data_IF_491336916747
#
_entry.id   IF_491336916747
#
_cell.length_a   1.000
_cell.length_b   1.000
_cell.length_c   1.000
_cell.angle_alpha   90.00
_cell.angle_beta   90.00
_cell.angle_gamma   90.00
#
_symmetry.space_group_name_H-M   'P 1'
#
loop_
_entity.id
_entity.type
_entity.pdbx_description
1 polymer ?
#
# COMPACT_ATOMS: atom_id res chain seq x y z
N UNK A 1 8.17 -8.70 17.06
CA UNK A 1 9.51 -7.79 16.09
C UNK A 1 8.82 -7.71 14.79
N UNK A 2 9.50 -6.97 14.45
CA UNK A 2 9.50 -6.31 13.01
C UNK A 2 10.86 -6.46 12.27
N UNK A 3 10.74 -7.03 10.89
CA UNK A 3 11.82 -7.01 9.92
C UNK A 3 11.13 -6.30 8.91
N UNK A 4 12.55 -4.86 8.80
CA UNK A 4 11.95 -4.07 7.42
C UNK A 4 13.12 -4.57 6.52
N UNK A 5 12.36 -4.93 5.33
CA UNK A 5 13.08 -5.22 3.85
C UNK A 5 13.25 -3.59 3.21
N UNK A 6 14.41 -3.60 3.06
CA UNK A 6 14.61 -1.67 2.22
C UNK A 6 15.61 -2.20 1.53
N UNK A 7 15.75 -0.95 0.31
CA UNK A 7 16.58 -1.01 -0.36
C UNK A 7 18.08 0.09 0.01
N UNK A 8 17.97 0.74 0.89
CA UNK A 8 19.16 0.90 1.86
C UNK A 8 18.78 1.08 3.08
N UNK A 9 19.47 0.24 3.85
CA UNK A 9 19.75 -0.26 5.35
C UNK A 9 19.74 0.97 6.32
N UNK A 10 20.78 2.33 5.64
CA UNK A 10 21.15 3.11 6.03
C UNK A 10 20.22 4.30 6.58
N UNK A 11 19.06 3.99 5.97
CA UNK A 11 17.93 5.24 5.87
C UNK A 11 16.71 4.74 7.09
N UNK A 12 17.46 3.54 7.32
CA UNK A 12 16.25 3.00 9.32
C UNK A 12 17.37 2.95 10.21
N UNK A 13 16.97 4.19 10.74
CA UNK A 13 17.70 4.53 12.18
C UNK A 13 17.66 2.79 13.47
N UNK A 14 18.69 2.15 13.67
CA UNK A 14 18.40 0.97 14.74
C UNK A 14 17.45 1.75 15.94
N UNK A 15 16.56 0.38 16.27
CA UNK A 15 15.73 0.21 16.91
C UNK A 15 15.87 -1.08 17.70
N UNK A 16 14.99 -1.23 18.69
CA UNK A 16 15.18 -2.62 19.60
C UNK A 16 13.91 -3.06 18.73
N UNK A 17 14.02 -4.63 18.58
CA UNK A 17 13.08 -5.21 18.08
C UNK A 17 12.99 -5.21 16.65
N UNK A 18 13.81 -4.56 15.32
CA UNK A 18 13.54 -4.20 14.23
C UNK A 18 14.75 -5.24 14.03
N UNK A 19 14.97 -5.87 12.87
CA UNK A 19 16.33 -6.28 11.64
C UNK A 19 15.82 -5.48 10.49
N UNK A 20 16.75 -5.15 10.22
CA UNK A 20 17.27 -4.30 8.42
C UNK A 20 17.34 -5.50 7.55
N UNK A 21 17.23 -5.49 6.65
CA UNK A 21 17.81 -6.20 5.60
C UNK A 21 17.48 -5.91 4.33
N UNK A 22 19.19 -5.24 3.92
CA UNK A 22 18.95 -4.25 2.86
C UNK A 22 18.85 -5.30 1.67
N UNK A 23 17.89 -4.78 0.83
CA UNK A 23 17.58 -5.50 -0.54
C UNK A 23 16.78 -5.06 -1.80
N UNK A 24 16.73 -5.78 -2.45
CA UNK A 24 15.92 -5.61 -3.64
C UNK A 24 14.97 -6.21 -3.74
N UNK A 25 13.62 -5.76 -4.97
CA UNK A 25 12.60 -6.79 -4.86
C UNK A 25 12.71 -7.60 -6.19
N UNK A 26 14.14 -7.56 -7.06
CA UNK A 26 14.51 -8.57 -7.78
C UNK A 26 15.58 -9.68 -7.31
N UNK A 27 16.00 -9.18 -6.03
CA UNK A 27 16.87 -10.79 -5.74
C UNK A 27 15.40 -11.33 -4.45
N UNK A 28 15.12 -12.55 -5.44
CA UNK A 28 13.75 -13.59 -4.84
C UNK A 28 14.32 -13.72 -3.63
N UNK A 29 15.39 -14.41 -3.64
CA UNK A 29 16.43 -14.90 -2.45
C UNK A 29 16.68 -14.22 -0.98
N UNK A 30 16.50 -12.81 -1.11
CA UNK A 30 16.34 -11.83 0.09
C UNK A 30 14.68 -11.64 0.55
N UNK A 31 14.16 -11.34 -0.39
CA UNK A 31 13.04 -11.57 -0.31
C UNK A 31 12.15 -12.67 0.84
N UNK A 32 12.48 -13.94 0.45
CA UNK A 32 12.48 -15.17 1.59
C UNK A 32 12.76 -14.86 1.88
N UNK A 33 14.37 -14.96 2.76
CA UNK A 33 15.02 -14.11 3.61
C UNK A 33 13.90 -13.28 4.58
N UNK A 34 13.77 -12.58 4.20
CA UNK A 34 12.96 -11.44 4.79
C UNK A 34 11.14 -11.44 5.34
N UNK A 35 11.04 -12.57 4.58
CA UNK A 35 9.74 -13.26 5.00
C UNK A 35 9.13 -14.26 5.62
N UNK A 36 10.85 -15.30 6.13
CA UNK A 36 10.91 -16.57 7.16
C UNK A 36 9.87 -16.56 7.81
N UNK A 37 10.42 -15.40 8.91
CA UNK A 37 9.71 -15.57 10.17
C UNK A 37 8.30 -14.42 10.47
N UNK A 38 7.82 -14.12 9.59
CA UNK A 38 6.93 -12.93 9.39
C UNK A 38 5.62 -13.38 9.36
N UNK A 39 4.53 -13.59 10.60
CA UNK A 39 2.91 -13.84 10.53
C UNK A 39 2.25 -12.76 9.42
N UNK A 40 2.84 -11.69 9.46
CA UNK A 40 1.78 -10.83 8.40
C UNK A 40 2.85 -10.15 7.18
N UNK A 41 3.01 -9.23 6.08
CA UNK A 41 3.55 -8.49 5.66
C UNK A 41 2.49 -7.20 5.39
N UNK A 42 3.30 -6.32 5.56
CA UNK A 42 2.98 -4.61 5.41
C UNK A 42 4.15 -4.41 4.39
N UNK A 43 2.93 -3.59 2.87
CA UNK A 43 4.62 -3.57 1.93
C UNK A 43 3.66 -1.81 1.28
N UNK A 44 4.61 -1.03 1.79
CA UNK A 44 4.43 0.40 1.35
C UNK A 44 5.18 0.70 0.22
N UNK A 45 5.14 0.25 -0.79
CA UNK A 45 5.40 0.34 -2.24
C UNK A 45 5.42 1.90 -2.86
N UNK A 46 6.02 2.53 -2.84
CA UNK A 46 5.75 3.65 -4.00
C UNK A 46 6.56 4.35 -5.25
N UNK A 47 6.16 4.30 -6.06
CA UNK A 47 6.81 4.46 -7.00
C UNK A 47 8.34 5.52 -6.78
N UNK A 48 9.27 5.17 -6.90
CA UNK A 48 10.45 6.41 -6.40
C UNK A 48 10.42 7.58 -7.20
N UNK A 49 10.00 7.36 -8.47
CA UNK A 49 10.02 9.15 -9.26
C UNK A 49 8.45 8.34 -10.43
N UNK A 50 7.87 8.84 -9.35
CA UNK A 50 6.34 9.33 -10.25
C UNK A 50 6.26 9.68 -11.64
N UNK A 51 7.23 10.95 -11.96
CA UNK A 51 7.48 11.48 -13.24
C UNK A 51 7.67 10.44 -14.29
N UNK A 52 8.74 9.24 -13.85
CA UNK A 52 9.48 8.38 -14.97
C UNK A 52 8.74 7.29 -15.28
N UNK A 53 7.12 7.13 -14.89
CA UNK A 53 7.21 5.48 -14.43
C UNK A 53 6.49 5.80 -16.01
N UNK A 54 7.10 5.24 -17.19
CA UNK A 54 6.55 4.56 -18.88
C UNK A 54 4.99 3.92 -18.48
N UNK A 55 4.64 4.20 -19.70
CA UNK A 55 3.29 3.52 -19.39
C UNK A 55 3.09 1.72 -19.90
N UNK A 56 4.10 1.36 -20.07
CA UNK A 56 4.30 -0.01 -20.31
C UNK A 56 5.02 -0.88 -19.15
N UNK A 57 5.85 0.18 -17.91
CA UNK A 57 6.31 -0.54 -16.59
C UNK A 57 5.62 -0.39 -16.02
N UNK A 58 5.39 -1.60 -14.56
CA UNK A 58 4.49 -1.77 -13.97
C UNK A 58 5.11 -1.96 -12.03
N UNK A 59 6.08 -0.82 -11.97
CA UNK A 59 7.11 -1.71 -10.90
C UNK A 59 6.40 -1.78 -9.39
N UNK A 60 5.11 -1.32 -9.32
CA UNK A 60 4.23 -1.54 -8.21
C UNK A 60 3.74 -2.50 -8.32
N UNK A 61 2.92 -3.14 -9.17
CA UNK A 61 2.17 -4.51 -9.25
C UNK A 61 3.39 -5.31 -9.56
N UNK A 62 4.32 -5.48 -10.36
CA UNK A 62 5.25 -6.43 -9.96
C UNK A 62 5.79 -6.24 -8.79
N UNK A 63 6.24 -5.64 -8.36
CA UNK A 63 6.79 -5.67 -7.19
C UNK A 63 5.73 -6.40 -5.61
N UNK A 64 4.65 -6.08 -5.80
CA UNK A 64 3.80 -6.89 -5.00
C UNK A 64 3.03 -8.36 -5.51
N UNK A 65 3.25 -8.44 -6.96
CA UNK A 65 3.11 -9.92 -7.85
C UNK A 65 4.65 -10.55 -6.93
N UNK A 66 5.71 -10.18 -6.89
CA UNK A 66 6.96 -11.10 -6.44
C UNK A 66 6.76 -11.74 -4.78
N UNK A 67 6.39 -10.24 -4.38
CA UNK A 67 6.15 -10.12 -2.84
C UNK A 67 5.33 -11.22 -2.25
N UNK A 68 3.88 -11.61 -2.94
CA UNK A 68 2.18 -12.36 -3.00
C UNK A 68 3.03 -13.77 -3.48
N UNK A 69 3.93 -13.63 -4.32
CA UNK A 69 4.70 -14.87 -4.98
C UNK A 69 5.34 -16.10 -4.13
N UNK A 70 6.10 -15.25 -3.21
CA UNK A 70 7.28 -15.45 -2.25
C UNK A 70 6.24 -15.91 -0.98
N UNK A 71 5.52 -15.18 -0.69
CA UNK A 71 4.45 -15.37 0.67
C UNK A 71 3.91 -16.54 0.29
N UNK A 72 3.29 -16.75 -0.94
CA UNK A 72 2.92 -18.00 -0.96
C UNK A 72 3.61 -19.38 -1.02
N UNK A 73 5.16 -18.67 -1.55
CA UNK A 73 6.09 -20.46 -1.56
C UNK A 73 6.58 -20.25 -0.31
N UNK A 74 6.62 -19.38 1.11
CA UNK A 74 6.50 -19.73 2.46
C UNK A 74 5.13 -20.06 2.92
N UNK A 75 3.52 -20.28 2.77
CA UNK A 75 2.61 -20.23 3.14
C UNK A 75 2.36 -19.31 3.88
N UNK A 76 3.03 -18.11 3.79
CA UNK A 76 2.40 -16.83 4.69
C UNK A 76 0.92 -16.46 3.96
N UNK A 77 -0.37 -16.16 4.72
CA UNK A 77 -1.51 -15.51 4.06
C UNK A 77 -1.43 -14.40 4.31
N UNK A 78 -1.74 -13.48 5.52
CA UNK A 78 -1.79 -12.48 5.35
C UNK A 78 -0.99 -11.29 4.74
N UNK A 79 -1.23 -10.28 4.17
CA UNK A 79 -0.97 -9.10 3.01
C UNK A 79 -1.39 -7.75 3.23
N UNK A 80 -0.90 -6.69 4.13
CA UNK A 80 -1.21 -5.73 3.80
C UNK A 80 -0.20 -5.03 2.83
N UNK A 81 -0.91 -3.77 2.22
CA UNK A 81 -0.57 -2.60 0.94
C UNK A 81 -1.08 -1.81 1.24
N UNK A 82 -0.76 -0.61 -0.03
CA UNK A 82 -0.86 0.94 0.19
C UNK A 82 -1.11 1.23 -1.16
N UNK A 83 -2.57 1.93 -1.17
CA UNK A 83 -2.65 2.33 -2.74
C UNK A 83 -3.18 3.60 -3.17
N UNK A 84 -3.75 4.03 -4.31
CA UNK A 84 -4.10 5.44 -4.32
C UNK A 84 -5.71 5.04 -4.88
N UNK A 85 -6.48 6.14 -4.12
CA UNK A 85 -8.14 6.22 -4.32
C UNK A 85 -8.21 6.16 -6.05
N UNK A 86 -7.26 6.08 -6.59
CA UNK A 86 -8.06 5.66 -7.97
C UNK A 86 -8.06 4.52 -8.68
N UNK A 87 -7.25 3.89 -7.32
CA UNK A 87 -8.06 2.10 -7.50
C UNK A 87 -9.80 1.92 -7.28
N UNK A 88 -10.22 1.52 -8.00
CA UNK A 88 -11.66 1.08 -7.92
C UNK A 88 -11.78 -0.21 -7.04
N UNK A 89 -13.00 -0.08 -6.30
CA UNK A 89 -13.46 -1.31 -5.44
C UNK A 89 -14.52 -1.70 -6.36
N UNK A 90 -15.08 -2.69 -6.16
CA UNK A 90 -16.40 -3.36 -6.82
C UNK A 90 -17.60 -2.40 -5.65
N UNK A 91 -18.35 -2.37 -5.77
CA UNK A 91 -19.04 -1.69 -5.27
C UNK A 91 -18.78 0.28 -4.26
N UNK A 92 -17.67 0.90 -4.74
CA UNK A 92 -17.69 1.73 -4.49
C UNK A 92 -18.72 2.91 -4.61
N UNK A 93 -19.17 3.60 -3.68
CA UNK A 93 -19.86 5.11 -3.65
C UNK A 93 -18.98 5.83 -4.28
N UNK A 94 -18.38 6.35 -5.26
CA UNK A 94 -17.42 7.51 -5.68
C UNK A 94 -17.90 8.43 -5.34
N UNK A 95 -16.91 9.26 -4.37
CA UNK A 95 -17.72 10.57 -4.27
C UNK A 95 -16.98 11.15 -4.99
N UNK A 96 -17.17 12.69 -4.98
CA UNK A 96 -16.79 14.08 -5.85
C UNK A 96 -15.43 14.14 -6.52
N UNK A 97 -14.14 14.09 -5.03
CA UNK A 97 -13.09 14.70 -4.81
C UNK A 97 -12.46 12.89 -5.10
N UNK A 98 -12.88 11.71 -5.13
CA UNK A 98 -12.25 10.27 -5.70
C UNK A 98 -12.04 10.45 -7.00
N UNK A 99 -13.23 10.85 -8.04
CA UNK A 99 -13.54 11.25 -9.15
C UNK A 99 -12.68 12.07 -9.50
N UNK A 100 -12.33 13.02 -9.16
CA UNK A 100 -11.21 14.22 -9.26
C UNK A 100 -9.60 13.68 -9.18
N UNK A 101 -9.14 13.49 -8.07
CA UNK A 101 -8.29 12.40 -8.13
C UNK A 101 -7.91 11.35 -8.82
N UNK A 102 -8.51 10.69 -9.39
CA UNK A 102 -8.59 9.83 -10.54
C UNK A 102 -8.43 9.96 -11.62
N UNK A 103 -8.93 11.22 -12.20
CA UNK A 103 -8.73 12.12 -13.57
C UNK A 103 -7.92 13.05 -13.57
N UNK A 104 -7.27 13.29 -12.81
CA UNK A 104 -5.79 14.30 -11.71
C UNK A 104 -5.00 13.26 -12.28
N UNK A 105 -5.17 11.39 -12.20
CA UNK A 105 -3.88 11.16 -12.04
C UNK A 105 -4.00 10.69 -13.49
N UNK A 106 -5.18 10.18 -14.24
CA UNK A 106 -5.15 9.76 -15.19
C UNK A 106 -4.66 10.72 -16.12
N UNK A 107 -4.56 11.88 -16.19
CA UNK A 107 -4.43 12.91 -17.17
C UNK A 107 -2.52 13.63 -16.83
N UNK A 108 -1.86 13.58 -15.67
CA UNK A 108 -0.75 14.13 -15.33
C UNK A 108 0.42 12.89 -15.12
N UNK A 109 -0.17 11.82 -14.88
CA UNK A 109 0.41 10.23 -14.01
C UNK A 109 0.22 9.10 -14.76
N UNK A 110 -0.48 8.78 -16.15
CA UNK A 110 -0.63 8.47 -16.64
C UNK A 110 0.07 6.58 -16.94
N UNK A 111 1.09 6.30 -16.55
CA UNK A 111 1.53 5.53 -16.40
C UNK A 111 1.88 4.75 -15.06
N UNK A 112 2.04 5.56 -13.83
CA UNK A 112 1.68 5.28 -12.45
C UNK A 112 -0.01 5.30 -12.63
N UNK A 113 -1.08 5.56 -12.61
CA UNK A 113 -2.45 5.31 -12.96
C UNK A 113 -2.28 4.03 -13.56
N UNK A 114 -2.00 3.25 -14.77
CA UNK A 114 -2.11 2.05 -14.92
C UNK A 114 -1.41 1.12 -14.65
N UNK A 115 -0.15 1.18 -13.70
CA UNK A 115 0.36 0.20 -12.68
C UNK A 115 -0.37 0.52 -11.59
N UNK A 116 -0.63 1.49 -11.15
CA UNK A 116 -2.12 1.09 -9.72
C UNK A 116 -2.97 0.38 -10.02
N UNK A 117 -3.61 0.64 -11.43
CA UNK A 117 -4.76 -0.28 -11.53
C UNK A 117 -4.37 -1.91 -11.59
N UNK A 118 -3.51 -1.91 -12.58
CA UNK A 118 -2.45 -3.57 -13.03
C UNK A 118 -2.30 -3.61 -11.33
N UNK A 119 -1.75 -3.12 -9.92
CA UNK A 119 -1.58 -3.77 -8.46
C UNK A 119 -3.16 -4.09 -8.07
N UNK A 120 -4.02 -3.25 -8.00
CA UNK A 120 -5.27 -3.50 -8.05
C UNK A 120 -6.02 -5.16 -8.40
N UNK A 121 -5.43 -5.41 -9.67
CA UNK A 121 -5.83 -6.41 -10.38
C UNK A 121 -4.84 -8.05 -9.74
N UNK A 122 -3.48 -7.59 -9.49
CA UNK A 122 -2.77 -8.60 -8.86
C UNK A 122 -3.33 -9.27 -7.92
N UNK A 123 -3.92 -7.85 -7.06
CA UNK A 123 -4.80 -8.53 -5.58
C UNK A 123 -5.83 -8.97 -5.62
N UNK A 124 -6.59 -8.87 -6.25
CA UNK A 124 -7.86 -9.47 -6.46
C UNK A 124 -7.87 -10.71 -7.47
N UNK A 125 -7.22 -11.10 -7.97
CA UNK A 125 -6.52 -12.67 -8.58
C UNK A 125 -5.79 -13.70 -7.13
N UNK A 126 -5.24 -12.57 -6.06
CA UNK A 126 -4.51 -13.84 -5.22
C UNK A 126 -5.39 -14.59 -4.29
N UNK A 127 -5.29 -15.35 -4.26
CA UNK A 127 -6.08 -16.71 -3.04
C UNK A 127 -5.65 -15.72 -1.71
N UNK A 128 -4.41 -15.18 -1.31
CA UNK A 128 -3.92 -14.99 0.35
C UNK A 128 -5.20 -13.75 0.42
N UNK A 129 -4.73 -13.53 1.96
CA UNK A 129 -5.56 -12.78 2.68
C UNK A 129 -5.41 -11.42 2.89
N UNK A 130 -5.57 -10.78 1.71
CA UNK A 130 -5.23 -8.98 1.42
C UNK A 130 -5.77 -7.92 1.85
N UNK A 131 -5.06 -7.27 2.43
CA UNK A 131 -6.15 -5.44 2.43
C UNK A 131 -5.24 -4.50 1.28
N UNK A 132 -5.79 -4.02 0.90
CA UNK A 132 -5.81 -2.73 -0.01
C UNK A 132 -6.17 -1.46 0.34
N UNK A 133 -5.35 -0.71 1.25
CA UNK A 133 -5.14 0.36 1.91
C UNK A 133 -5.17 1.53 1.00
N UNK A 134 -6.21 2.23 0.74
CA UNK A 134 -6.53 3.37 -0.57
C UNK A 134 -6.46 4.76 0.00
N UNK A 135 -5.04 5.52 -0.35
CA UNK A 135 -5.25 6.58 0.99
C UNK A 135 -4.84 7.83 -0.68
N UNK A 136 -4.87 8.84 -0.47
CA UNK A 136 -4.72 10.28 -1.46
C UNK A 136 -3.94 11.44 -0.86
N UNK A 137 -2.84 11.71 -0.78
CA UNK A 137 -1.90 13.11 -0.14
C UNK A 137 -3.12 14.48 -0.25
N UNK A 138 -2.69 15.32 0.73
CA UNK A 138 -3.20 16.17 0.77
C UNK A 138 -2.80 17.18 -0.78
N UNK A 139 -3.47 18.17 -0.90
CA UNK A 139 -3.26 19.28 -1.82
C UNK A 139 -1.74 19.66 -1.67
N UNK A 140 -0.85 20.00 -0.60
CA UNK A 140 0.06 20.63 -0.48
C UNK A 140 0.85 19.34 -0.09
N UNK A 141 0.67 17.60 -0.32
CA UNK A 141 1.85 16.83 -0.38
C UNK A 141 2.23 16.74 0.99
N UNK A 142 1.88 17.53 1.95
CA UNK A 142 2.50 17.53 3.11
C UNK A 142 1.31 16.74 4.05
N UNK A 143 2.14 15.45 4.47
CA UNK A 143 1.36 15.22 5.47
C UNK A 143 1.40 15.43 6.81
N UNK A 144 0.25 16.02 7.25
CA UNK A 144 0.23 16.76 8.78
C UNK A 144 0.34 16.40 9.89
N UNK A 145 1.17 17.66 10.87
CA UNK A 145 1.65 16.88 12.12
C UNK A 145 0.42 15.75 12.64
N UNK A 146 1.04 14.94 13.90
CA UNK A 146 0.41 14.61 14.60
C UNK A 146 -1.25 15.01 15.28
N UNK A 147 -2.22 14.23 15.25
CA UNK A 147 -3.19 14.70 16.37
C UNK A 147 -4.23 15.21 15.44
N UNK A 148 -4.02 14.48 14.17
CA UNK A 148 -5.76 14.75 13.12
C UNK A 148 -6.32 13.62 12.94
N UNK A 149 -7.64 13.49 13.51
CA UNK A 149 -8.84 12.68 13.23
C UNK A 149 -8.53 12.04 11.92
N UNK A 150 -7.66 10.49 11.91
CA UNK A 150 -8.04 10.21 10.51
C UNK A 150 -9.30 8.80 10.52
N UNK A 151 -10.29 8.51 9.25
CA UNK A 151 -11.05 7.87 9.31
C UNK A 151 -11.16 6.63 8.09
N UNK A 152 -12.14 5.47 8.49
CA UNK A 152 -11.96 4.93 7.37
C UNK A 152 -12.98 4.13 6.48
N UNK A 153 -13.24 4.51 5.24
CA UNK A 153 -14.39 4.18 4.61
C UNK A 153 -14.20 2.60 3.47
N UNK A 154 -15.45 1.78 3.66
CA UNK A 154 -15.33 0.77 3.00
C UNK A 154 -15.94 0.75 1.96
N UNK A 155 -16.85 1.65 1.63
CA UNK A 155 -17.32 1.62 0.36
C UNK A 155 -17.41 3.07 -0.32
N UNK A 156 -16.11 3.77 0.07
CA UNK A 156 -16.19 4.91 -0.44
C UNK A 156 -17.00 6.38 -0.71
N UNK A 157 -17.97 6.33 0.14
CA UNK A 157 -18.54 6.87 0.40
C UNK A 157 -18.63 8.49 0.87
N UNK A 158 -17.26 8.17 1.76
CA UNK A 158 -17.09 9.28 2.22
C UNK A 158 -15.33 9.23 2.24
N UNK A 159 -15.12 10.64 1.62
CA UNK A 159 -13.05 10.77 1.35
C UNK A 159 -12.84 12.21 1.36
N UNK A 160 -12.22 12.13 1.95
CA UNK A 160 -10.86 13.54 2.24
C UNK A 160 -9.47 13.69 1.85
N UNK A 161 -8.87 14.44 1.32
CA UNK A 161 -7.40 14.24 0.58
C UNK A 161 -6.79 14.69 1.78
N UNK A 162 -5.40 13.84 2.08
CA UNK A 162 -5.10 14.07 3.20
C UNK A 162 -4.99 12.72 4.46
N UNK A 163 -4.01 12.77 4.91
CA UNK A 163 -3.47 11.49 6.24
C UNK A 163 -2.88 12.02 6.71
N UNK A 164 -2.04 11.41 8.22
CA UNK A 164 -1.37 11.17 8.82
C UNK A 164 -0.64 10.36 8.59
N UNK A 165 0.71 9.99 8.73
CA UNK A 165 1.70 9.15 8.38
C UNK A 165 1.40 7.74 9.55
N UNK A 166 1.28 9.02 10.57
CA UNK A 166 1.23 7.66 11.89
C UNK A 166 0.18 7.14 11.84
N UNK A 167 -0.90 7.92 11.59
CA UNK A 167 -2.04 7.19 12.15
C UNK A 167 -2.43 5.93 10.59
N UNK A 168 -1.75 6.27 9.80
CA UNK A 168 -1.67 5.31 8.64
C UNK A 168 -0.88 3.92 9.10
N UNK A 169 0.39 4.38 9.71
CA UNK A 169 1.25 3.02 9.92
C UNK A 169 0.25 2.62 11.27
N UNK A 170 -0.12 2.95 11.98
CA UNK A 170 -1.03 2.41 12.99
C UNK A 170 -1.97 1.66 12.59
N UNK A 171 -2.91 1.79 11.75
CA UNK A 171 -4.32 1.12 11.15
C UNK A 171 -3.63 0.26 10.14
N UNK A 172 -2.54 -0.04 9.27
CA UNK A 172 -1.85 -0.38 8.73
C UNK A 172 -1.26 -1.63 9.34
N UNK A 173 -0.98 -1.69 10.92
CA UNK A 173 -0.64 -2.25 12.11
C UNK A 173 -1.49 -3.39 11.94
N UNK A 174 -2.77 -2.65 12.97
CA UNK A 174 -3.84 -3.05 13.28
C UNK A 174 -4.75 -4.04 12.32
N UNK A 175 -4.67 -3.63 10.74
CA UNK A 175 -5.49 -3.93 9.40
C UNK A 175 -4.51 -5.48 9.22
N UNK A 176 -3.08 -5.49 9.76
CA UNK A 176 -2.48 -6.68 9.38
C UNK A 176 -2.64 -7.78 10.54
N UNK A 177 -2.98 -7.23 12.08
CA UNK A 177 -3.65 -8.46 13.28
C UNK A 177 -4.63 -8.55 12.96
N UNK A 178 -5.72 -7.98 12.39
CA UNK A 178 -6.93 -8.30 12.02
C UNK A 178 -7.19 -8.84 10.58
N UNK A 179 -6.96 -10.21 11.07
CA UNK A 179 -7.24 -11.17 9.91
C UNK A 179 -8.39 -11.16 8.69
N UNK A 180 -9.86 -10.98 9.96
CA UNK A 180 -10.68 -11.18 9.23
C UNK A 180 -11.60 -9.57 8.79
N UNK A 181 -11.38 -8.33 9.61
CA UNK A 181 -12.36 -7.28 9.54
C UNK A 181 -11.97 -7.03 7.97
N UNK A 182 -10.93 -6.78 7.26
CA UNK A 182 -10.30 -6.24 5.87
C UNK A 182 -9.86 -7.25 5.25
N UNK A 183 -10.19 -8.81 5.44
CA UNK A 183 -10.09 -9.77 4.60
C UNK A 183 -10.13 -9.28 3.38
N UNK A 184 -9.28 -9.02 2.14
CA UNK A 184 -9.88 -9.10 0.55
C UNK A 184 -10.48 -7.62 0.03
N UNK A 185 -10.03 -6.56 1.06
CA UNK A 185 -11.11 -5.43 1.14
C UNK A 185 -9.82 -3.94 0.75
N UNK A 186 -10.64 -3.13 -0.21
CA UNK A 186 -10.00 -2.07 -0.41
C UNK A 186 -10.19 -0.80 0.69
N UNK A 187 -10.31 -0.39 1.86
CA UNK A 187 -10.87 0.26 2.59
C UNK A 187 -9.83 1.52 1.89
N UNK A 188 -10.66 2.88 2.12
CA UNK A 188 -10.26 3.83 1.91
C UNK A 188 -9.63 4.73 3.34
N UNK A 189 -8.37 5.41 3.29
CA UNK A 189 -8.12 6.12 4.48
C UNK A 189 -8.05 7.36 4.61
N UNK A 190 -8.80 8.07 5.37
CA UNK A 190 -8.40 9.24 4.62
C UNK A 190 -8.63 10.34 6.19
N UNK A 191 -8.80 11.80 6.22
CA UNK A 191 -8.50 13.03 7.41
C UNK A 191 -10.17 13.25 7.56
N UNK A 192 -10.61 12.59 8.40
CA UNK A 192 -12.00 13.28 9.12
C UNK A 192 -11.87 15.07 8.85
N UNK A 193 -12.39 15.62 8.90
CA UNK A 193 -12.95 17.31 8.27
C UNK A 193 -12.92 18.40 9.31
#
# INVERSE_FOLDING_TARGET
>A
QVTAYVPDAKAIWPRKNLTVIEGSLQNRERVLEALLEADAVISVLTPMRVKYVKEEETPLADGNAMILSAMKQLGKTRFVTVGHVCIHAFGDCEDKYQRMSTKFMQIFWPGVYKDMQKMGQVLARSDLNWTLVRTCPGRDGKVKKVGQNCSISLDGSQFRPGYSREALAEFLYEAAADQQMYSRKMPIFYREG
#
